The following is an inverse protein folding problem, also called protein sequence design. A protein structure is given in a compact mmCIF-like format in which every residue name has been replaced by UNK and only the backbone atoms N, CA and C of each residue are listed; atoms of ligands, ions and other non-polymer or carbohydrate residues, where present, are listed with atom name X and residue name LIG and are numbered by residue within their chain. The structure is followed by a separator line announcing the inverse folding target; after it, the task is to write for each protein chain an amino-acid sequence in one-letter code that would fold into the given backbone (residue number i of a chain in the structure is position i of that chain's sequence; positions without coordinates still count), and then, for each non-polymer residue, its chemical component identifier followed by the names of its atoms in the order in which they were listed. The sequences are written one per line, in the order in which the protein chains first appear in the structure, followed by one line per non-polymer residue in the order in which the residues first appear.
data_IF_452717825426
#
_entry.id   IF_452717825426
#
_cell.length_a   1.000
_cell.length_b   1.000
_cell.length_c   1.000
_cell.angle_alpha   90.00
_cell.angle_beta   90.00
_cell.angle_gamma   90.00
#
_symmetry.space_group_name_H-M   'P 1'
#
loop_
_entity.id
_entity.type
_entity.pdbx_description
1 polymer ?
#
# COMPACT_ATOMS: atom_id res chain seq x y z
N UNK A 1 -27.29 -25.98 61.44
CA UNK A 1 -26.53 -25.09 60.39
C UNK A 1 -25.61 -25.69 59.06
N UNK A 2 -26.15 -24.70 58.33
CA UNK A 2 -25.47 -25.60 56.38
C UNK A 2 -24.58 -24.74 56.40
N UNK A 3 -23.55 -24.75 56.19
CA UNK A 3 -22.27 -24.38 55.48
C UNK A 3 -22.56 -24.13 54.21
N UNK A 4 -22.89 -23.04 53.32
CA UNK A 4 -23.03 -22.82 51.93
C UNK A 4 -21.55 -21.89 51.47
N UNK A 5 -21.06 -23.14 50.26
CA UNK A 5 -19.79 -22.65 49.74
C UNK A 5 -20.36 -21.92 48.96
N UNK A 6 -19.93 -20.51 48.86
CA UNK A 6 -19.66 -19.98 47.14
C UNK A 6 -18.72 -20.03 46.82
N UNK A 7 -18.69 -20.98 45.75
CA UNK A 7 -17.77 -21.30 44.98
C UNK A 7 -18.02 -19.81 43.97
N UNK A 8 -16.58 -19.19 43.65
CA UNK A 8 -16.70 -18.07 43.07
C UNK A 8 -16.16 -18.38 41.74
N UNK A 9 -17.17 -18.78 41.41
CA UNK A 9 -17.48 -18.60 39.16
C UNK A 9 -16.51 -17.60 38.99
N UNK A 10 -14.82 -17.47 39.30
CA UNK A 10 -14.29 -16.23 38.28
C UNK A 10 -14.69 -16.93 36.62
N UNK A 11 -15.68 -15.91 36.12
CA UNK A 11 -16.01 -16.28 34.59
C UNK A 11 -14.55 -15.83 34.30
N UNK A 12 -13.63 -16.39 33.75
CA UNK A 12 -12.39 -16.05 32.79
C UNK A 12 -13.31 -15.40 31.53
N UNK A 13 -13.30 -13.96 31.50
CA UNK A 13 -13.47 -13.28 30.35
C UNK A 13 -12.42 -13.31 29.70
N UNK A 14 -11.94 -14.43 28.85
CA UNK A 14 -10.69 -13.82 27.92
C UNK A 14 -11.21 -13.42 26.97
N UNK A 15 -10.76 -12.23 26.68
CA UNK A 15 -11.60 -11.17 25.22
C UNK A 15 -10.72 -12.05 24.64
N UNK A 16 -11.71 -13.05 23.26
CA UNK A 16 -11.50 -13.42 22.41
C UNK A 16 -10.77 -12.04 21.60
N UNK A 17 -9.45 -11.69 21.19
CA UNK A 17 -9.29 -11.39 20.54
C UNK A 17 -8.90 -11.61 18.83
N UNK A 18 -9.97 -11.33 18.62
CA UNK A 18 -10.44 -11.80 17.21
C UNK A 18 -9.41 -10.80 16.51
N UNK A 19 -8.13 -11.28 15.92
CA UNK A 19 -7.32 -10.92 15.26
C UNK A 19 -7.73 -10.52 13.86
N UNK A 20 -8.12 -9.25 13.13
CA UNK A 20 -8.16 -9.05 11.83
C UNK A 20 -7.24 -9.84 11.62
N UNK A 21 -7.62 -10.81 10.21
CA UNK A 21 -7.03 -11.22 9.22
C UNK A 21 -6.69 -10.23 7.90
N UNK A 22 -5.14 -9.78 7.72
CA UNK A 22 -5.34 -8.78 5.89
C UNK A 22 -6.12 -9.77 5.49
N UNK A 23 -6.41 -9.21 4.49
CA UNK A 23 -7.22 -9.52 3.36
C UNK A 23 -6.59 -8.60 2.33
N UNK A 24 -6.03 -9.15 0.70
CA UNK A 24 -5.72 -8.70 -0.09
C UNK A 24 -6.64 -7.70 -0.74
N UNK A 25 -6.90 -6.49 -0.82
CA UNK A 25 -7.64 -5.78 -1.35
C UNK A 25 -7.12 -5.03 -2.87
N UNK A 26 -5.95 -4.91 -3.15
CA UNK A 26 -5.38 -4.93 -4.54
C UNK A 26 -4.39 -5.49 -4.97
N UNK A 27 -3.82 -6.30 -6.18
CA UNK A 27 -2.52 -6.23 -6.32
C UNK A 27 -2.09 -6.44 -7.67
N UNK A 28 -1.04 -6.53 -8.17
CA UNK A 28 -0.95 -5.93 -9.25
C UNK A 28 1.14 -6.09 -9.97
N UNK A 29 1.30 -5.84 -10.85
CA UNK A 29 2.77 -5.96 -11.46
C UNK A 29 3.24 -4.67 -12.04
N UNK A 30 4.70 -4.59 -11.35
CA UNK A 30 4.81 -3.27 -12.04
C UNK A 30 6.53 -3.74 -12.55
N UNK A 31 7.21 -2.77 -13.04
CA UNK A 31 8.70 -2.99 -14.09
C UNK A 31 9.10 -1.48 -13.67
N UNK A 32 10.12 -1.62 -12.84
CA UNK A 32 11.02 -0.77 -12.91
C UNK A 32 12.59 -0.32 -13.53
N UNK A 33 12.96 0.68 -13.76
CA UNK A 33 14.41 0.29 -14.66
C UNK A 33 14.99 0.74 -13.53
N UNK A 34 15.99 -0.34 -13.19
CA UNK A 34 17.49 -1.37 -12.71
C UNK A 34 18.80 -0.12 -12.88
N UNK A 35 19.61 -0.11 -12.86
CA UNK A 35 20.78 0.58 -13.23
C UNK A 35 21.40 -0.83 -14.31
N UNK A 36 21.75 -0.05 -15.30
CA UNK A 36 22.49 -0.42 -16.93
C UNK A 36 21.45 -1.44 -17.63
N UNK A 37 20.36 -0.78 -17.89
CA UNK A 37 19.50 -1.43 -18.88
C UNK A 37 18.67 -2.75 -18.56
N UNK A 38 19.39 -3.22 -17.64
CA UNK A 38 18.27 -4.53 -16.36
C UNK A 38 17.05 -3.46 -15.80
N UNK A 39 16.01 -4.53 -16.66
CA UNK A 39 14.46 -4.26 -15.51
C UNK A 39 14.36 -5.13 -14.52
N UNK A 40 13.97 -4.39 -13.45
CA UNK A 40 13.16 -5.13 -12.39
C UNK A 40 11.54 -5.23 -12.27
N UNK A 41 11.26 -6.76 -12.45
CA UNK A 41 10.00 -7.07 -12.85
C UNK A 41 9.35 -7.17 -11.48
N UNK A 42 8.19 -7.33 -11.07
CA UNK A 42 7.79 -7.64 -10.16
C UNK A 42 5.98 -7.28 -9.76
N UNK A 43 5.90 -7.73 -8.48
CA UNK A 43 4.32 -8.15 -8.24
C UNK A 43 4.24 -6.83 -6.56
N UNK A 44 3.21 -6.47 -6.71
CA UNK A 44 2.75 -5.59 -5.63
C UNK A 44 1.32 -5.93 -5.32
N UNK A 45 1.46 -5.90 -3.87
CA UNK A 45 0.09 -6.56 -2.78
C UNK A 45 -0.85 -5.73 -1.63
N UNK A 46 -1.61 -5.32 -1.44
CA UNK A 46 -2.17 -4.45 -0.51
C UNK A 46 -3.29 -4.83 -0.01
N UNK A 47 -2.96 -4.81 1.26
CA UNK A 47 -3.75 -5.41 2.09
C UNK A 47 -4.31 -4.67 3.48
N UNK A 48 -6.14 -5.21 3.61
CA UNK A 48 -6.64 -4.91 4.17
C UNK A 48 -6.82 -5.46 5.68
N UNK A 49 -6.98 -4.56 6.79
CA UNK A 49 -7.74 -4.82 8.20
C UNK A 49 -8.76 -4.11 8.23
N UNK A 50 -10.32 -4.67 8.84
CA UNK A 50 -11.08 -3.94 9.00
C UNK A 50 -11.41 -2.59 8.61
N UNK A 51 -11.46 -2.89 6.85
CA UNK A 51 -11.36 -2.14 5.78
C UNK A 51 -10.47 -0.78 5.78
N UNK A 52 -9.83 -1.12 6.92
CA UNK A 52 -8.27 -0.44 6.67
C UNK A 52 -6.98 -0.92 5.84
N UNK A 53 -6.31 0.01 5.33
CA UNK A 53 -5.18 -0.12 4.35
C UNK A 53 -4.28 -0.09 5.74
N UNK A 54 -3.49 -1.63 5.35
CA UNK A 54 -2.80 -2.25 6.44
C UNK A 54 -1.25 -2.26 6.47
N UNK A 55 -0.81 -2.70 4.88
CA UNK A 55 0.28 -3.13 4.66
C UNK A 55 0.14 -3.32 3.15
N UNK A 56 1.79 -3.32 2.82
CA UNK A 56 2.18 -3.11 1.15
C UNK A 56 3.08 -4.34 1.47
N UNK A 57 2.92 -5.63 0.82
CA UNK A 57 3.68 -6.43 -0.01
C UNK A 57 4.70 -6.42 -1.60
N UNK A 58 5.78 -6.53 -1.64
CA UNK A 58 6.55 -6.19 -3.02
C UNK A 58 6.95 -7.55 -2.95
N UNK A 59 6.83 -8.32 -4.11
CA UNK A 59 7.41 -9.27 -4.91
C UNK A 59 8.42 -9.10 -5.75
N UNK A 60 9.74 -9.25 -5.88
CA UNK A 60 10.93 -9.85 -7.37
C UNK A 60 11.02 -10.51 -7.68
N UNK A 61 10.98 -10.96 -9.18
CA UNK A 61 11.25 -11.86 -9.67
C UNK A 61 12.53 -12.04 -9.44
N UNK A 62 13.43 -11.26 -9.72
CA UNK A 62 14.89 -11.68 -9.60
C UNK A 62 15.24 -10.94 -7.83
N UNK A 63 16.04 -11.77 -7.06
CA UNK A 63 16.87 -11.02 -6.03
C UNK A 63 17.01 -9.34 -5.79
N UNK A 64 16.81 -8.95 -5.02
CA UNK A 64 17.37 -8.05 -4.66
C UNK A 64 17.83 -7.90 -3.32
N UNK A 65 19.50 -7.63 -3.11
CA UNK A 65 20.24 -7.45 -1.83
C UNK A 65 19.48 -9.48 -1.25
N UNK A 66 19.32 -9.85 -2.19
CA UNK A 66 19.78 -11.73 -1.81
C UNK A 66 17.87 -11.62 -1.21
N UNK A 67 17.12 -11.07 -1.40
CA UNK A 67 15.87 -11.24 -0.94
C UNK A 67 14.65 -10.71 -2.37
N UNK A 68 13.49 -11.85 -1.98
CA UNK A 68 12.19 -11.59 -3.29
C UNK A 68 11.36 -11.11 -2.59
N UNK A 69 11.24 -10.82 -1.29
CA UNK A 69 9.93 -10.56 -0.68
C UNK A 69 10.56 -8.87 0.36
N UNK A 70 9.76 -8.10 -0.08
CA UNK A 70 9.57 -6.96 1.41
C UNK A 70 8.33 -6.00 1.50
N UNK A 71 8.51 -5.85 2.73
CA UNK A 71 6.96 -5.58 3.02
C UNK A 71 7.97 -3.97 3.94
N UNK A 72 6.17 -3.18 3.41
CA UNK A 72 6.32 -1.90 4.14
C UNK A 72 5.01 -1.84 5.01
N UNK A 73 5.42 -1.53 6.95
CA UNK A 73 4.34 -0.91 7.71
C UNK A 73 4.15 0.41 7.60
N UNK A 74 5.02 1.64 7.11
CA UNK A 74 5.03 2.89 7.24
C UNK A 74 4.34 3.14 5.46
N UNK A 75 3.00 3.63 5.15
CA UNK A 75 2.36 4.12 3.99
C UNK A 75 1.36 4.46 3.66
N UNK A 76 0.52 5.04 3.16
CA UNK A 76 -0.87 5.73 3.21
C UNK A 76 -0.95 5.47 1.43
N UNK A 77 -2.20 4.92 1.73
CA UNK A 77 -2.73 5.43 0.38
C UNK A 77 -3.83 6.27 0.09
N UNK A 78 -4.63 6.60 -0.81
CA UNK A 78 -5.03 7.67 -1.22
C UNK A 78 -5.83 7.39 -2.97
N UNK A 79 -7.13 6.83 -2.34
CA UNK A 79 -8.23 6.72 -3.60
C UNK A 79 -9.19 7.93 -3.95
N UNK A 80 -8.50 8.96 -4.67
CA UNK A 80 -9.32 9.82 -5.39
C UNK A 80 -10.42 9.81 -6.00
N UNK A 81 -11.99 10.31 -5.56
CA UNK A 81 -12.86 9.87 -6.79
C UNK A 81 -13.73 11.21 -6.65
N UNK A 82 -14.35 11.28 -7.73
CA UNK A 82 -15.01 12.92 -8.30
C UNK A 82 -16.89 12.04 -9.10
N UNK A 83 -17.67 12.63 -8.24
CA UNK A 83 -19.01 11.72 -8.70
C UNK A 83 -19.24 10.67 -8.77
N UNK A 84 -19.02 9.69 -7.08
CA UNK A 84 -18.68 8.04 -6.98
C UNK A 84 -17.84 7.80 -7.92
N UNK A 85 -16.99 8.14 -8.54
CA UNK A 85 -16.25 7.37 -9.82
C UNK A 85 -14.28 7.74 -9.61
N UNK A 86 -13.47 6.28 -9.39
CA UNK A 86 -12.80 6.51 -8.70
C UNK A 86 -11.95 7.12 -10.15
N UNK A 87 -11.26 8.19 -9.52
CA UNK A 87 -10.09 9.22 -10.59
C UNK A 87 -8.71 8.91 -10.88
N UNK A 88 -8.49 8.81 -9.05
CA UNK A 88 -6.89 8.05 -9.08
C UNK A 88 -6.84 6.94 -7.83
N UNK A 89 -5.95 6.55 -8.31
CA UNK A 89 -5.19 5.45 -7.51
C UNK A 89 -3.67 5.64 -6.79
N UNK A 90 -3.53 5.85 -5.95
CA UNK A 90 -2.01 6.13 -4.83
C UNK A 90 -2.06 5.73 -3.95
N UNK A 91 -0.74 4.78 -3.87
CA UNK A 91 0.06 4.40 -2.67
C UNK A 91 1.74 5.03 -2.41
N UNK A 92 1.71 5.63 -1.60
CA UNK A 92 2.93 5.97 -0.85
C UNK A 92 3.61 4.58 0.30
N UNK A 93 4.81 4.51 0.05
CA UNK A 93 4.96 3.12 1.29
C UNK A 93 6.80 3.24 1.06
N UNK A 94 7.31 2.40 2.34
CA UNK A 94 8.43 2.46 2.58
C UNK A 94 9.24 1.12 2.71
N UNK A 95 9.81 0.57 2.29
CA UNK A 95 10.54 -0.57 2.43
C UNK A 95 11.00 -0.77 3.94
N UNK A 96 10.67 -1.85 4.77
CA UNK A 96 11.52 -1.70 5.66
C UNK A 96 12.71 -2.28 5.95
N UNK A 97 13.27 -2.89 4.67
CA UNK A 97 14.60 -3.59 4.43
C UNK A 97 14.63 -3.59 2.73
N UNK A 98 16.06 -2.75 2.52
CA UNK A 98 16.88 -1.79 2.57
C UNK A 98 15.71 -0.35 3.41
N UNK A 99 16.17 -0.19 4.54
CA UNK A 99 15.59 1.06 5.35
C UNK A 99 16.53 2.45 4.32
N UNK A 100 15.15 3.11 4.01
CA UNK A 100 15.32 3.72 3.06
C UNK A 100 15.64 5.05 4.03
N UNK A 101 16.40 6.10 4.18
CA UNK A 101 16.39 7.05 5.19
C UNK A 101 15.87 8.40 4.56
N UNK A 102 15.82 8.73 3.96
CA UNK A 102 14.73 9.90 3.70
C UNK A 102 13.34 9.83 1.80
N UNK A 103 13.22 8.86 1.70
CA UNK A 103 12.50 8.38 0.75
C UNK A 103 11.48 7.65 0.64
N UNK A 104 10.34 7.68 -0.09
CA UNK A 104 9.07 6.76 -0.35
C UNK A 104 9.16 6.51 -2.23
N UNK A 105 8.51 5.13 -2.07
CA UNK A 105 7.92 4.56 -3.23
C UNK A 105 6.78 5.63 -3.73
N UNK A 106 6.55 6.17 -4.11
CA UNK A 106 5.25 6.85 -4.80
C UNK A 106 4.46 5.87 -5.99
N UNK A 107 3.47 5.36 -6.00
CA UNK A 107 2.77 4.68 -7.27
C UNK A 107 1.65 5.47 -7.16
N UNK A 108 1.46 6.43 -8.52
CA UNK A 108 0.17 6.91 -8.97
C UNK A 108 -0.06 6.39 -10.52
N UNK A 109 -1.17 5.95 -10.29
CA UNK A 109 -2.73 5.17 -11.46
C UNK A 109 -3.78 5.47 -11.53
N UNK A 110 -3.95 5.88 -13.00
CA UNK A 110 -5.74 6.21 -12.76
C UNK A 110 -6.12 4.96 -13.53
N UNK A 111 -7.80 5.13 -13.49
CA UNK A 111 -8.46 3.61 -13.90
C UNK A 111 -8.62 3.68 -15.40
N UNK A 112 -8.43 2.54 -15.87
CA UNK A 112 -8.25 1.85 -17.11
C UNK A 112 -10.02 1.48 -17.54
N UNK A 113 -10.04 1.26 -19.25
CA UNK A 113 -11.04 0.89 -19.51
C UNK A 113 -11.77 -0.79 -18.28
N UNK A 114 -10.24 -1.20 -18.32
CA UNK A 114 -11.15 -2.52 -17.22
C UNK A 114 -11.24 -1.85 -15.87
N UNK A 115 -12.70 -2.70 -15.43
CA UNK A 115 -13.57 -2.54 -14.25
C UNK A 115 -12.31 -2.86 -13.01
N UNK A 116 -11.93 -1.82 -12.40
CA UNK A 116 -11.29 -1.83 -11.07
C UNK A 116 -10.18 -1.96 -11.26
N UNK A 117 -9.18 -1.99 -12.41
CA UNK A 117 -7.85 -1.58 -12.87
C UNK A 117 -7.52 -0.28 -13.05
N UNK A 118 -6.35 -0.50 -12.51
CA UNK A 118 -5.85 0.97 -12.08
C UNK A 118 -3.76 0.99 -13.23
N UNK A 119 -3.74 1.74 -14.14
CA UNK A 119 -2.19 1.71 -14.73
C UNK A 119 -1.64 3.00 -14.33
N UNK A 120 -0.42 3.17 -14.00
CA UNK A 120 -0.11 4.31 -13.47
C UNK A 120 2.38 3.89 -13.43
N UNK A 121 2.36 4.85 -13.15
CA UNK A 121 4.21 5.09 -12.80
C UNK A 121 4.40 5.19 -11.14
N UNK A 122 5.49 4.46 -10.74
CA UNK A 122 6.46 4.46 -9.71
C UNK A 122 7.17 5.59 -9.86
N UNK A 123 7.35 6.50 -8.62
CA UNK A 123 8.24 7.95 -8.61
C UNK A 123 8.91 6.60 -6.96
N UNK A 124 10.16 7.65 -6.76
CA UNK A 124 11.14 8.15 -6.46
C UNK A 124 10.82 9.27 -5.45
N UNK A 125 10.51 9.87 -4.14
CA UNK A 125 9.79 11.18 -3.52
C UNK A 125 10.65 11.15 -1.73
N UNK A 126 11.47 12.59 -2.43
CA UNK A 126 12.05 13.12 -0.88
C UNK A 126 11.54 13.68 -0.45
N UNK A 127 10.82 13.37 0.65
CA UNK A 127 9.65 14.05 1.27
C UNK A 127 8.79 13.01 2.26
N UNK A 128 8.10 13.73 3.00
CA UNK A 128 7.17 13.38 4.10
C UNK A 128 5.94 12.46 3.71
N UNK A 129 5.71 11.49 4.34
CA UNK A 129 4.34 10.61 3.88
C UNK A 129 3.39 11.87 3.96
N UNK A 130 3.00 12.61 4.91
CA UNK A 130 1.62 13.54 4.70
C UNK A 130 1.66 14.75 4.01
N UNK A 131 3.26 15.07 3.59
CA UNK A 131 3.23 16.09 2.38
C UNK A 131 3.47 15.08 1.04
N UNK A 132 3.72 14.06 0.94
CA UNK A 132 2.74 13.41 -0.33
C UNK A 132 1.84 13.31 -0.61
N UNK A 133 0.81 12.84 0.27
CA UNK A 133 -0.73 12.76 0.55
C UNK A 133 -1.16 14.21 -0.09
N UNK A 134 -0.82 15.33 0.70
CA UNK A 134 -0.84 16.50 0.93
C UNK A 134 -1.32 16.77 -0.69
N UNK A 135 -0.08 16.71 -1.51
CA UNK A 135 0.72 16.72 -2.94
C UNK A 135 -0.23 16.27 -4.14
N UNK A 136 -0.52 15.10 -3.72
CA UNK A 136 -1.47 14.04 -4.36
C UNK A 136 -2.78 14.58 -4.46
N UNK A 137 -3.23 15.22 -3.07
CA UNK A 137 -4.82 15.20 -3.24
C UNK A 137 -5.01 16.40 -3.91
N UNK A 138 -3.95 17.42 -4.44
CA UNK A 138 -3.84 18.75 -4.58
C UNK A 138 -4.03 18.47 -6.02
N UNK A 139 -2.80 17.84 -6.46
CA UNK A 139 -2.67 17.24 -7.94
C UNK A 139 -4.06 16.98 -8.88
N UNK A 140 -5.10 16.60 -8.14
CA UNK A 140 -6.49 16.34 -8.30
C UNK A 140 -7.31 17.83 -8.50
N UNK A 141 -6.98 18.42 -8.26
CA UNK A 141 -7.43 20.17 -8.88
C UNK A 141 -6.76 20.37 -9.93
N UNK A 142 -7.13 19.64 -10.73
CA UNK A 142 -7.07 19.98 -12.71
C UNK A 142 -5.65 20.33 -13.36
N UNK A 143 -5.31 20.90 -12.50
CA UNK A 143 -4.57 21.98 -12.85
C UNK A 143 -2.75 22.09 -12.74
N UNK A 144 -2.30 20.82 -11.95
CA UNK A 144 -0.82 20.83 -11.07
C UNK A 144 -0.16 19.12 -11.51
N UNK A 145 1.05 19.36 -12.16
CA UNK A 145 1.69 17.96 -12.59
C UNK A 145 2.04 17.59 -11.39
N UNK A 146 2.17 15.81 -11.59
CA UNK A 146 3.28 15.74 -10.71
C UNK A 146 4.01 16.22 -10.38
N UNK A 147 4.92 16.31 -9.44
CA UNK A 147 5.96 17.67 -8.97
C UNK A 147 7.31 16.88 -10.01
N UNK A 148 7.81 18.04 -10.59
CA UNK A 148 8.99 17.74 -11.55
C UNK A 148 10.50 16.77 -11.08
N UNK A 149 10.42 16.94 -9.37
CA UNK A 149 11.47 16.48 -8.84
C UNK A 149 11.00 15.38 -8.55
N UNK A 150 9.87 14.58 -8.61
CA UNK A 150 9.60 13.04 -8.12
C UNK A 150 10.04 12.57 -9.29
N UNK A 151 10.94 11.13 -9.35
CA UNK A 151 12.00 10.74 -9.99
C UNK A 151 11.43 9.29 -10.93
N UNK A 152 11.11 9.40 -11.77
CA UNK A 152 10.46 8.42 -12.21
C UNK A 152 11.54 6.88 -12.39
N UNK A 153 10.57 5.96 -11.48
CA UNK A 153 11.43 4.76 -11.63
C UNK A 153 10.26 3.69 -12.91
N UNK A 154 9.53 3.61 -13.15
CA UNK A 154 9.08 2.43 -14.01
C UNK A 154 7.75 2.77 -13.69
N UNK A 155 6.67 1.65 -13.93
CA UNK A 155 5.24 1.38 -14.49
C UNK A 155 4.86 0.53 -13.73
N UNK A 156 3.33 0.30 -13.38
CA UNK A 156 3.08 -1.00 -12.83
C UNK A 156 1.38 -0.50 -13.41
N UNK A 157 0.58 -1.91 -13.06
CA UNK A 157 -0.64 -2.16 -12.95
C UNK A 157 -1.45 -2.87 -11.46
N UNK A 158 -2.56 -2.09 -10.81
CA UNK A 158 -2.86 -2.95 -9.84
C UNK A 158 -4.65 -2.94 -10.24
N UNK A 159 -4.64 -3.92 -9.95
CA UNK A 159 -6.37 -4.67 -10.20
C UNK A 159 -7.00 -4.98 -8.70
N UNK A 160 -8.28 -4.29 -8.23
CA UNK A 160 -8.92 -4.51 -7.12
C UNK A 160 -8.99 -6.11 -7.10
N UNK A 161 -8.92 -6.73 -5.64
CA UNK A 161 -9.14 -7.99 -5.37
C UNK A 161 -10.42 -7.99 -4.76
N UNK A 162 -11.48 -8.86 -4.97
CA UNK A 162 -12.44 -9.53 -4.60
C UNK A 162 -13.43 -8.54 -4.84
N UNK A 163 -14.75 -8.58 -4.57
CA UNK A 163 -15.71 -7.87 -4.43
C UNK A 163 -16.91 -8.00 -3.05
#
# INVERSE_FOLDING_TARGET
MKKISLLSIALFLYPIMVFATPVEGYNGTFTIAGKHEDQMKGSIHLFFEDDAFSFVKINTENPVMKKTEFDSNEQKLSILQSEGVITQFSVAYKLQKPLHKNWYFVFVAYPTENAGEFAGNFFKVMDSLDNIETIIKNVFNQSNPIPAEWKGLGTGVVTKTGS
#
